data_IF_564812346664
#
_entry.id   IF_564812346664
#
_cell.length_a   1.000
_cell.length_b   1.000
_cell.length_c   1.000
_cell.angle_alpha   90.00
_cell.angle_beta   90.00
_cell.angle_gamma   90.00
#
_symmetry.space_group_name_H-M   'P 1'
#
loop_
_entity.id
_entity.type
_entity.pdbx_description
1 polymer ?
#
# COMPACT_ATOMS: atom_id res chain seq x y z
N UNK A 1 -24.67 14.51 3.09
CA UNK A 1 -23.49 14.64 2.02
C UNK A 1 -21.81 14.06 2.26
N UNK A 2 -21.48 13.32 1.29
CA UNK A 2 -20.36 12.58 2.06
C UNK A 2 -18.76 12.61 0.83
N UNK A 3 -17.50 13.46 1.78
CA UNK A 3 -16.75 13.89 0.85
C UNK A 3 -16.01 13.05 1.53
N UNK A 4 -14.67 12.69 0.81
CA UNK A 4 -13.68 12.14 0.85
C UNK A 4 -12.37 13.34 1.45
N UNK A 5 -11.87 13.27 2.03
CA UNK A 5 -10.96 13.90 2.47
C UNK A 5 -9.44 14.13 2.57
N UNK A 6 -9.08 12.49 2.69
CA UNK A 6 -7.58 12.43 2.57
C UNK A 6 -7.23 10.96 2.34
N UNK A 7 -6.07 10.05 2.15
CA UNK A 7 -5.96 8.79 2.32
C UNK A 7 -4.81 8.42 3.37
N UNK A 8 -4.41 7.57 3.52
CA UNK A 8 -3.62 6.57 4.37
C UNK A 8 -2.26 6.39 3.79
N UNK A 9 -2.38 6.66 2.40
CA UNK A 9 -1.14 6.31 1.88
C UNK A 9 0.10 7.46 1.61
N UNK A 10 1.05 7.67 2.55
CA UNK A 10 2.43 8.27 2.54
C UNK A 10 2.43 8.95 1.19
N UNK A 11 2.87 9.58 0.61
CA UNK A 11 3.36 10.28 -0.40
C UNK A 11 4.89 10.16 -0.35
N UNK A 12 5.84 9.60 -1.27
CA UNK A 12 7.78 9.94 -1.15
C UNK A 12 8.22 10.85 -2.00
N UNK A 13 7.45 11.00 -3.12
CA UNK A 13 7.67 12.67 -3.58
C UNK A 13 6.69 13.54 -3.76
N UNK A 14 6.82 14.86 -3.92
CA UNK A 14 5.92 15.90 -4.74
C UNK A 14 5.51 15.64 -5.58
N UNK A 15 3.72 15.47 -5.40
CA UNK A 15 3.40 14.90 -6.60
C UNK A 15 2.93 16.60 -7.58
N UNK A 16 4.18 16.92 -8.47
CA UNK A 16 4.12 18.25 -8.58
C UNK A 16 3.56 18.43 -10.00
N UNK A 17 3.05 17.39 -11.20
CA UNK A 17 2.40 16.87 -11.92
C UNK A 17 1.07 17.01 -12.22
N UNK A 18 0.44 15.93 -11.15
CA UNK A 18 -1.19 16.48 -10.69
C UNK A 18 -1.36 17.55 -10.05
N UNK A 19 -0.43 18.99 -9.82
CA UNK A 19 -0.99 19.69 -9.02
C UNK A 19 -0.65 20.86 -10.27
N UNK A 20 0.23 20.49 -11.00
CA UNK A 20 0.16 21.43 -12.53
C UNK A 20 -1.54 21.07 -13.22
N UNK A 21 -1.51 19.92 -13.04
CA UNK A 21 -2.83 19.49 -13.73
C UNK A 21 -3.84 20.13 -12.92
N UNK A 22 -4.19 20.30 -11.91
CA UNK A 22 -5.16 20.56 -10.69
C UNK A 22 -5.07 22.29 -11.47
N UNK A 23 -3.82 23.04 -11.36
CA UNK A 23 -3.53 24.27 -11.73
C UNK A 23 -4.47 24.56 -13.07
N UNK A 24 -3.92 23.79 -14.20
CA UNK A 24 -4.27 23.94 -15.54
C UNK A 24 -5.92 24.34 -15.47
N UNK A 25 -6.70 23.01 -14.98
CA UNK A 25 -7.59 22.63 -14.77
C UNK A 25 -8.50 24.15 -13.83
N UNK A 26 -7.95 24.35 -13.34
CA UNK A 26 -8.44 26.10 -12.69
C UNK A 26 -8.30 27.36 -13.75
N UNK A 27 -6.99 27.24 -14.10
CA UNK A 27 -6.93 28.43 -15.42
C UNK A 27 -7.92 28.21 -16.09
N UNK A 28 -8.42 27.38 -16.92
CA UNK A 28 -8.79 26.66 -18.18
C UNK A 28 -11.04 27.62 -17.69
N UNK A 29 -11.27 26.65 -16.66
CA UNK A 29 -12.48 27.44 -16.32
C UNK A 29 -12.48 28.65 -15.92
N UNK A 30 -11.18 29.65 -15.36
CA UNK A 30 -11.16 31.17 -15.19
C UNK A 30 -11.13 31.15 -16.69
N UNK A 31 -10.68 31.15 -17.38
CA UNK A 31 -10.39 31.34 -18.48
C UNK A 31 -12.42 31.33 -19.55
N UNK A 32 -12.89 30.07 -19.25
CA UNK A 32 -14.10 29.78 -19.75
C UNK A 32 -15.31 30.51 -19.51
N UNK A 33 -14.79 30.95 -17.98
CA UNK A 33 -15.44 32.27 -17.71
C UNK A 33 -16.02 33.74 -18.43
N UNK A 34 -14.64 34.28 -19.22
CA UNK A 34 -14.54 35.17 -19.94
C UNK A 34 -14.83 34.48 -21.30
N UNK A 35 -14.49 33.83 -21.94
CA UNK A 35 -14.92 33.22 -23.26
C UNK A 35 -15.64 32.73 -23.42
N UNK A 36 -17.09 32.64 -23.12
CA UNK A 36 -18.14 31.86 -23.54
C UNK A 36 -18.57 31.27 -24.77
N UNK A 37 -17.93 31.51 -25.90
CA UNK A 37 -17.24 30.52 -27.08
C UNK A 37 -16.34 29.10 -27.11
N UNK A 38 -16.12 29.24 -25.71
CA UNK A 38 -14.95 28.30 -25.48
C UNK A 38 -15.63 26.72 -25.31
N UNK A 39 -16.85 26.81 -24.75
CA UNK A 39 -17.56 25.37 -24.41
C UNK A 39 -17.78 24.80 -25.92
N UNK A 40 -18.44 25.88 -26.89
CA UNK A 40 -18.97 25.40 -28.16
C UNK A 40 -17.63 24.83 -29.01
N UNK A 41 -16.33 25.05 -28.88
CA UNK A 41 -15.16 25.03 -29.76
C UNK A 41 -14.26 23.44 -29.35
N UNK A 42 -14.31 23.34 -27.79
CA UNK A 42 -13.62 22.66 -27.28
C UNK A 42 -13.89 21.39 -26.40
N UNK A 43 -15.71 21.62 -26.30
CA UNK A 43 -16.50 20.28 -25.96
C UNK A 43 -15.52 19.53 -26.92
N UNK A 44 -16.16 17.75 -26.54
CA UNK A 44 -16.39 16.69 -27.25
C UNK A 44 -17.69 16.23 -27.57
N UNK A 45 -18.23 16.75 -28.77
CA UNK A 45 -19.13 15.83 -28.93
C UNK A 45 -19.39 14.91 -29.77
N UNK A 46 -20.86 14.00 -29.56
CA UNK A 46 -20.73 12.58 -30.25
C UNK A 46 -20.67 12.42 -31.59
N UNK A 47 -21.79 13.25 -32.33
CA UNK A 47 -22.08 13.33 -33.34
C UNK A 47 -21.06 13.65 -34.50
N UNK A 48 -20.08 14.83 -33.84
CA UNK A 48 -19.05 15.04 -34.33
C UNK A 48 -17.48 15.72 -33.96
N UNK A 49 -17.55 14.11 -33.32
CA UNK A 49 -16.08 14.55 -32.43
C UNK A 49 -14.47 14.82 -33.59
N UNK A 50 -14.09 15.71 -32.96
CA UNK A 50 -12.85 16.58 -33.57
C UNK A 50 -11.72 16.03 -32.88
N UNK A 51 -10.77 15.67 -33.26
CA UNK A 51 -9.54 14.84 -33.09
C UNK A 51 -8.81 15.61 -31.63
N UNK A 52 -8.65 17.15 -31.36
CA UNK A 52 -8.00 17.83 -30.31
C UNK A 52 -9.14 17.54 -28.90
N UNK A 53 -10.64 17.82 -29.11
CA UNK A 53 -11.92 17.42 -28.03
C UNK A 53 -11.63 16.73 -27.69
N UNK A 54 -10.86 15.24 -27.79
CA UNK A 54 -10.78 14.37 -27.04
C UNK A 54 -9.71 14.11 -25.78
N UNK A 55 -8.76 15.54 -25.79
CA UNK A 55 -8.00 16.55 -25.02
C UNK A 55 -8.67 17.51 -24.26
N UNK A 56 -8.77 18.49 -24.96
CA UNK A 56 -9.52 19.93 -24.45
C UNK A 56 -10.87 19.75 -23.51
N UNK A 57 -11.67 18.54 -23.96
CA UNK A 57 -13.26 18.43 -23.10
C UNK A 57 -12.89 18.32 -21.62
N UNK A 58 -11.73 17.69 -21.18
CA UNK A 58 -11.23 17.49 -19.69
C UNK A 58 -10.96 18.47 -18.88
N UNK A 59 -10.49 19.91 -19.93
CA UNK A 59 -10.34 21.00 -18.95
C UNK A 59 -11.55 22.02 -18.85
N UNK A 60 -13.12 21.36 -19.44
CA UNK A 60 -13.68 22.12 -19.17
C UNK A 60 -14.18 22.04 -18.26
N UNK A 61 -15.42 22.93 -17.64
CA UNK A 61 -16.61 22.54 -16.50
C UNK A 61 -17.52 22.98 -16.48
N UNK A 62 -18.82 22.88 -16.21
CA UNK A 62 -20.21 22.88 -16.23
C UNK A 62 -20.70 23.83 -15.33
N UNK A 63 -19.35 24.05 -14.12
CA UNK A 63 -19.93 24.49 -13.24
C UNK A 63 -18.78 24.74 -11.75
N UNK A 64 -18.91 25.55 -11.04
CA UNK A 64 -17.93 25.64 -9.69
C UNK A 64 -18.16 24.04 -9.08
N UNK A 65 -19.40 23.59 -9.04
CA UNK A 65 -19.17 21.99 -7.98
C UNK A 65 -18.94 21.10 -8.97
N UNK A 66 -19.02 21.15 -10.13
CA UNK A 66 -18.45 20.05 -11.06
C UNK A 66 -16.79 20.00 -11.15
N UNK A 67 -16.22 21.60 -10.97
CA UNK A 67 -14.67 21.64 -10.99
C UNK A 67 -13.85 21.25 -9.63
N UNK A 68 -14.63 21.49 -8.32
CA UNK A 68 -14.36 21.26 -7.42
C UNK A 68 -14.73 19.66 -6.91
N UNK A 69 -15.89 19.03 -7.37
CA UNK A 69 -15.47 17.76 -7.31
C UNK A 69 -14.41 17.01 -7.71
N UNK A 70 -14.13 17.79 -9.26
CA UNK A 70 -12.85 16.68 -10.09
C UNK A 70 -11.36 16.99 -9.42
N UNK A 71 -11.13 18.56 -8.82
CA UNK A 71 -10.02 18.71 -8.33
C UNK A 71 -10.49 18.02 -7.16
N UNK A 72 -10.86 17.93 -6.37
CA UNK A 72 -10.75 17.31 -4.78
C UNK A 72 -10.43 15.72 -4.90
N UNK A 73 -10.98 15.06 -5.81
CA UNK A 73 -10.72 13.65 -6.46
C UNK A 73 -9.28 13.52 -6.94
N UNK A 74 -8.59 14.51 -7.68
CA UNK A 74 -6.91 14.64 -8.13
C UNK A 74 -6.54 15.17 -6.88
N UNK A 75 -6.78 15.67 -5.96
CA UNK A 75 -5.54 15.89 -5.22
C UNK A 75 -5.83 14.60 -3.90
N UNK A 76 -6.70 13.91 -3.94
CA UNK A 76 -6.87 12.83 -2.55
C UNK A 76 -6.61 11.67 -3.74
N UNK A 77 -6.66 11.11 -4.90
CA UNK A 77 -6.16 9.99 -5.11
C UNK A 77 -4.82 10.07 -6.03
N UNK A 78 -4.97 11.36 -7.00
CA UNK A 78 -3.57 11.83 -8.18
C UNK A 78 -2.40 11.92 -7.56
N UNK A 79 -2.37 12.20 -6.24
CA UNK A 79 -1.25 12.70 -5.37
C UNK A 79 0.10 11.28 -5.34
N UNK A 80 -1.57 10.27 -5.24
CA UNK A 80 -0.31 9.06 -5.02
C UNK A 80 -0.14 8.29 -6.33
N UNK A 81 -1.01 8.18 -6.95
CA UNK A 81 -0.79 7.80 -8.17
C UNK A 81 0.13 8.62 -9.19
N UNK A 82 0.08 9.75 -9.00
CA UNK A 82 1.49 10.59 -9.49
C UNK A 82 3.22 10.32 -8.87
N UNK A 83 3.02 9.89 -7.69
CA UNK A 83 3.91 9.83 -6.58
C UNK A 83 4.37 8.27 -7.22
N UNK A 84 3.27 7.30 -7.54
CA UNK A 84 3.52 5.75 -8.32
C UNK A 84 4.77 5.85 -9.25
N UNK A 85 3.71 6.60 -10.50
CA UNK A 85 4.15 6.58 -11.48
C UNK A 85 5.38 7.36 -12.14
N UNK A 86 5.60 8.58 -11.32
CA UNK A 86 6.41 9.68 -11.93
C UNK A 86 5.72 10.30 -12.74
N UNK A 87 6.20 11.57 -12.91
CA UNK A 87 5.39 12.89 -13.26
C UNK A 87 4.97 12.21 -14.97
N UNK A 88 6.27 12.64 -15.70
CA UNK A 88 5.63 12.35 -17.12
C UNK A 88 5.00 11.28 -17.92
N UNK A 89 5.02 10.41 -16.78
CA UNK A 89 4.48 8.91 -17.24
C UNK A 89 2.84 9.32 -16.61
N UNK A 90 2.69 9.90 -15.59
CA UNK A 90 1.56 10.44 -14.91
C UNK A 90 0.80 11.27 -16.04
N UNK A 91 1.55 12.19 -16.72
CA UNK A 91 0.68 13.33 -17.79
C UNK A 91 0.43 12.36 -18.50
N UNK A 92 1.01 11.17 -18.72
CA UNK A 92 0.47 10.72 -20.38
C UNK A 92 -0.47 10.01 -20.05
N UNK A 93 -0.68 9.18 -18.69
CA UNK A 93 -1.59 8.76 -18.33
C UNK A 93 -3.21 9.44 -17.94
N UNK A 94 -2.80 10.18 -17.55
CA UNK A 94 -4.14 11.44 -17.06
C UNK A 94 -4.77 11.98 -18.68
N UNK A 95 -3.73 11.83 -19.20
CA UNK A 95 -4.52 12.43 -21.12
C UNK A 95 -4.91 11.04 -21.91
N UNK A 96 -4.29 10.05 -22.10
CA UNK A 96 -5.05 9.06 -21.87
C UNK A 96 -6.66 8.33 -21.63
N UNK A 97 -6.31 8.65 -20.28
CA UNK A 97 -7.77 8.75 -19.42
C UNK A 97 -8.47 9.57 -20.12
N UNK A 98 -8.44 10.62 -20.20
CA UNK A 98 -9.33 11.65 -21.12
C UNK A 98 -9.85 11.15 -22.60
N UNK A 99 -8.61 10.58 -23.06
CA UNK A 99 -9.14 10.35 -24.40
C UNK A 99 -9.76 8.89 -24.31
N UNK A 100 -9.83 8.19 -23.42
CA UNK A 100 -10.51 6.94 -23.62
C UNK A 100 -11.87 7.04 -22.89
N UNK A 101 -11.92 8.57 -21.85
CA UNK A 101 -13.19 8.33 -21.58
C UNK A 101 -13.88 9.32 -22.43
N UNK A 102 -13.74 9.56 -23.16
CA UNK A 102 -13.97 10.66 -24.78
C UNK A 102 -14.99 10.05 -25.64
N UNK A 103 -13.59 8.19 -25.81
CA UNK A 103 -14.01 7.37 -26.93
C UNK A 103 -15.50 6.87 -26.30
N UNK A 104 -15.18 6.44 -25.08
CA UNK A 104 -16.61 6.11 -24.02
C UNK A 104 -18.00 6.31 -24.29
N UNK A 105 -17.22 8.04 -24.38
CA UNK A 105 -18.46 8.39 -24.52
C UNK A 105 -19.44 8.74 -25.93
N UNK A 106 -18.63 8.98 -26.96
CA UNK A 106 -18.56 9.02 -28.56
C UNK A 106 -18.90 7.51 -28.75
N UNK A 107 -18.65 6.68 -28.53
CA UNK A 107 -19.24 5.61 -28.74
C UNK A 107 -20.42 4.76 -27.93
N UNK A 108 -20.94 5.13 -27.02
CA UNK A 108 -22.22 5.24 -26.06
C UNK A 108 -22.94 6.14 -26.11
N UNK A 109 -23.13 7.34 -26.42
CA UNK A 109 -23.83 7.98 -26.39
C UNK A 109 -24.59 8.01 -28.35
N UNK A 110 -25.97 8.56 -28.10
CA UNK A 110 -26.58 8.72 -29.10
C UNK A 110 -27.23 10.10 -29.04
N UNK A 111 -27.18 10.70 -29.69
CA UNK A 111 -27.51 12.62 -30.03
C UNK A 111 -26.75 13.23 -30.18
N UNK A 112 -27.55 14.22 -30.45
CA UNK A 112 -26.57 15.76 -30.51
C UNK A 112 -25.33 16.31 -29.31
N UNK A 113 -25.50 15.19 -28.07
CA UNK A 113 -25.00 16.02 -27.10
C UNK A 113 -23.28 15.85 -26.56
N UNK A 114 -23.04 16.78 -25.81
CA UNK A 114 -21.69 16.65 -25.59
C UNK A 114 -20.90 16.68 -24.32
N UNK A 115 -20.11 16.23 -24.45
CA UNK A 115 -19.89 16.21 -22.40
C UNK A 115 -18.44 17.55 -22.67
N UNK A 116 -18.17 17.44 -21.40
CA UNK A 116 -16.85 18.71 -20.72
C UNK A 116 -16.57 18.33 -19.57
N UNK A 117 -15.46 18.11 -19.26
CA UNK A 117 -14.87 18.07 -17.85
C UNK A 117 -13.49 16.74 -17.29
N UNK A 118 -13.26 16.91 -16.31
CA UNK A 118 -11.68 16.14 -16.23
C UNK A 118 -12.77 14.82 -15.90
N UNK A 119 -13.65 14.47 -15.11
CA UNK A 119 -14.06 13.23 -15.24
C UNK A 119 -13.51 11.89 -15.33
N UNK A 120 -13.59 11.94 -16.71
CA UNK A 120 -13.33 10.68 -17.32
C UNK A 120 -11.33 10.21 -16.93
N UNK A 121 -10.72 11.50 -17.41
CA UNK A 121 -9.10 11.34 -16.77
C UNK A 121 -9.05 11.24 -15.31
N UNK A 122 -10.44 12.05 -14.35
CA UNK A 122 -10.15 11.43 -12.87
C UNK A 122 -10.55 9.89 -12.29
N UNK A 123 -11.53 9.53 -13.32
CA UNK A 123 -11.98 8.39 -13.41
C UNK A 123 -11.30 6.89 -13.14
N UNK A 124 -9.70 7.36 -14.70
CA UNK A 124 -9.21 6.78 -14.98
C UNK A 124 -7.73 7.16 -13.70
N UNK A 125 -7.57 7.96 -13.14
CA UNK A 125 -6.76 7.85 -12.08
C UNK A 125 -7.09 7.18 -10.82
N UNK A 126 -8.68 7.47 -10.87
CA UNK A 126 -9.27 6.35 -9.85
C UNK A 126 -9.11 4.92 -10.20
N UNK A 127 -9.66 4.24 -11.58
CA UNK A 127 -9.50 3.21 -11.74
C UNK A 127 -8.01 2.58 -11.34
N UNK A 128 -6.59 3.23 -11.47
CA UNK A 128 -5.29 3.54 -11.13
C UNK A 128 -5.13 3.72 -9.39
N UNK A 129 -5.78 3.84 -8.57
CA UNK A 129 -5.54 3.92 -7.32
C UNK A 129 -6.40 2.86 -6.56
N UNK A 130 -7.50 2.44 -7.36
CA UNK A 130 -8.04 1.05 -6.82
C UNK A 130 -6.84 -0.03 -7.14
N UNK A 131 -6.19 -0.37 -8.30
CA UNK A 131 -5.36 -1.00 -8.50
C UNK A 131 -3.61 -1.01 -7.70
N UNK A 132 -3.17 -0.18 -7.49
CA UNK A 132 -2.30 0.29 -6.90
C UNK A 132 -1.93 0.72 -5.37
N UNK A 133 -3.20 0.67 -4.91
CA UNK A 133 -3.43 1.34 -3.23
C UNK A 133 -4.95 0.87 -2.88
N UNK A 134 -5.12 -0.90 -3.01
CA UNK A 134 -6.71 -1.50 -2.76
C UNK A 134 -6.72 -1.59 -1.08
N UNK A 135 -5.13 -1.61 -0.49
CA UNK A 135 -6.02 -1.53 1.16
C UNK A 135 -5.52 -0.11 1.78
N UNK A 136 -5.60 0.61 1.37
CA UNK A 136 -5.49 2.46 1.37
C UNK A 136 -6.95 2.57 1.81
N UNK A 137 -6.65 3.17 3.17
CA UNK A 137 -8.11 4.13 3.80
C UNK A 137 -8.32 5.16 3.51
N UNK A 138 -9.63 5.50 3.10
CA UNK A 138 -10.36 6.75 2.37
C UNK A 138 -11.16 7.09 3.64
N UNK A 139 -10.51 8.49 4.13
CA UNK A 139 -11.25 9.26 5.34
C UNK A 139 -12.64 10.20 4.62
N UNK A 140 -13.73 9.89 4.97
CA UNK A 140 -14.71 10.33 4.67
C UNK A 140 -15.56 11.28 5.28
N UNK A 141 -15.64 12.28 5.28
CA UNK A 141 -16.12 13.52 6.30
C UNK A 141 -17.98 13.31 5.78
N UNK A 142 -18.80 12.97 6.97
CA UNK A 142 -19.77 13.33 6.96
C UNK A 142 -20.71 14.31 7.18
N UNK A 143 -22.17 14.99 6.53
CA UNK A 143 -22.35 16.13 6.84
C UNK A 143 -24.26 15.87 7.01
N UNK A 144 -24.44 15.55 8.10
CA UNK A 144 -26.10 14.77 8.41
C UNK A 144 -26.32 15.83 9.51
N UNK A 145 -27.16 15.23 10.08
CA UNK A 145 -27.48 16.11 11.79
C UNK A 145 -26.33 16.33 12.17
N UNK A 146 -25.18 15.44 12.11
CA UNK A 146 -23.81 16.15 12.68
C UNK A 146 -22.76 15.83 12.45
N UNK A 147 -21.54 16.26 12.24
CA UNK A 147 -20.28 16.39 11.37
C UNK A 147 -20.23 15.61 12.05
N UNK A 148 -19.09 14.53 11.50
CA UNK A 148 -18.42 13.30 11.92
C UNK A 148 -17.59 12.72 10.67
N UNK A 149 -16.64 12.12 11.04
CA UNK A 149 -15.65 11.51 9.87
C UNK A 149 -15.86 9.62 10.33
N UNK A 150 -15.39 9.24 9.06
CA UNK A 150 -15.35 7.78 9.25
C UNK A 150 -14.50 7.40 8.04
N UNK A 151 -13.92 5.99 8.20
CA UNK A 151 -13.20 5.43 7.01
C UNK A 151 -13.44 4.30 6.78
N UNK A 152 -13.06 4.47 5.20
CA UNK A 152 -13.35 3.50 3.86
C UNK A 152 -12.54 2.71 3.22
N UNK A 153 -12.24 1.55 3.29
CA UNK A 153 -11.05 0.88 2.28
C UNK A 153 -11.33 1.30 0.72
N UNK A 154 -9.67 1.83 0.10
CA UNK A 154 -10.30 2.76 -1.07
C UNK A 154 -11.16 1.52 -1.85
N UNK A 155 -10.71 0.17 -2.17
CA UNK A 155 -11.38 -0.48 -2.37
C UNK A 155 -13.32 -0.58 -2.70
N UNK A 156 -13.75 -0.66 -1.46
CA UNK A 156 -15.16 -0.52 -1.69
C UNK A 156 -15.54 0.82 -1.85
N UNK A 157 -14.88 1.87 -1.64
CA UNK A 157 -14.87 3.59 -1.74
C UNK A 157 -15.35 3.63 -3.76
N UNK A 158 -14.45 3.34 -3.99
CA UNK A 158 -13.92 3.39 -5.86
C UNK A 158 -14.85 2.33 -6.22
N UNK A 159 -15.05 1.08 -5.48
CA UNK A 159 -16.42 0.34 -6.19
C UNK A 159 -17.67 0.62 -6.09
N UNK A 160 -18.29 1.39 -5.00
CA UNK A 160 -19.57 2.00 -5.08
C UNK A 160 -19.55 2.98 -5.86
N UNK A 161 -18.55 3.73 -6.34
CA UNK A 161 -18.33 4.69 -7.29
C UNK A 161 -18.66 4.10 -8.89
N UNK A 162 -17.67 3.13 -9.03
CA UNK A 162 -17.88 2.34 -10.53
C UNK A 162 -19.32 1.55 -10.17
N UNK A 163 -19.42 1.21 -9.25
CA UNK A 163 -20.75 0.37 -9.60
C UNK A 163 -22.79 1.62 -9.81
N UNK A 164 -22.38 2.66 -9.04
CA UNK A 164 -23.13 3.47 -8.81
C UNK A 164 -23.29 4.44 -10.79
N UNK A 165 -22.24 4.61 -11.39
CA UNK A 165 -22.10 4.99 -13.15
C UNK A 165 -22.16 3.58 -13.85
N UNK A 166 -21.62 2.54 -13.40
CA UNK A 166 -22.62 1.17 -14.01
C UNK A 166 -24.05 1.55 -14.49
N UNK A 167 -24.96 1.53 -13.12
CA UNK A 167 -25.68 1.70 -12.80
C UNK A 167 -26.46 2.87 -13.99
N UNK A 168 -25.53 3.81 -13.78
CA UNK A 168 -26.16 4.91 -14.69
C UNK A 168 -26.32 4.79 -16.19
N UNK A 169 -25.32 3.80 -16.37
CA UNK A 169 -25.20 3.65 -17.86
C UNK A 169 -26.90 2.99 -18.36
N UNK A 170 -27.73 2.04 -17.60
CA UNK A 170 -28.97 1.75 -17.78
C UNK A 170 -30.08 2.65 -17.87
N UNK A 171 -29.86 3.45 -16.61
CA UNK A 171 -31.27 4.51 -16.36
C UNK A 171 -31.33 6.17 -17.43
N UNK A 172 -32.32 6.78 -17.42
CA UNK A 172 -32.84 8.10 -18.35
C UNK A 172 -31.98 8.77 -16.68
N UNK A 173 -30.61 8.78 -16.76
CA UNK A 173 -30.04 10.08 -15.78
C UNK A 173 -30.89 11.82 -16.33
N UNK A 174 -31.82 12.19 -15.42
CA UNK A 174 -32.30 14.11 -15.16
C UNK A 174 -31.14 14.50 -15.04
N UNK A 175 -29.56 14.05 -14.40
CA UNK A 175 -28.68 14.89 -14.61
C UNK A 175 -27.59 14.37 -15.73
N UNK A 176 -27.28 15.57 -16.49
CA UNK A 176 -26.15 15.73 -17.61
C UNK A 176 -24.67 15.38 -16.78
N UNK A 177 -24.89 13.86 -16.75
CA UNK A 177 -23.52 12.91 -15.83
C UNK A 177 -23.35 12.24 -17.12
N UNK A 178 -21.91 12.13 -17.98
CA UNK A 178 -21.67 11.44 -18.76
C UNK A 178 -21.18 10.14 -18.24
N UNK A 179 -21.93 9.28 -17.81
CA UNK A 179 -21.42 7.67 -17.16
C UNK A 179 -20.78 6.76 -17.85
N UNK A 180 -20.93 6.85 -19.12
CA UNK A 180 -20.25 6.31 -20.34
C UNK A 180 -18.54 6.82 -20.08
N UNK A 181 -18.00 8.09 -20.38
CA UNK A 181 -16.88 8.42 -20.01
C UNK A 181 -16.16 7.73 -18.56
N UNK A 182 -17.43 7.88 -17.73
CA UNK A 182 -16.48 7.37 -16.15
C UNK A 182 -16.16 6.24 -16.17
N UNK A 183 -16.73 5.39 -16.71
CA UNK A 183 -16.86 3.50 -16.68
C UNK A 183 -15.44 3.33 -17.63
N UNK A 184 -15.35 4.01 -18.94
CA UNK A 184 -14.24 3.72 -19.91
C UNK A 184 -13.42 3.98 -19.31
N UNK A 185 -12.94 5.45 -18.60
CA UNK A 185 -11.79 5.88 -18.03
C UNK A 185 -11.43 4.92 -16.69
N UNK A 186 -12.28 4.70 -15.79
CA UNK A 186 -12.18 3.41 -14.47
C UNK A 186 -11.43 2.23 -15.10
N UNK A 187 -12.28 1.64 -16.25
CA UNK A 187 -11.65 0.29 -16.94
C UNK A 187 -10.06 0.77 -16.98
N UNK A 188 -9.72 2.09 -18.08
CA UNK A 188 -8.32 1.95 -18.93
C UNK A 188 -7.83 2.49 -17.48
N UNK A 189 -8.06 2.96 -16.71
CA UNK A 189 -7.08 3.13 -14.96
C UNK A 189 -6.52 1.99 -14.38
N UNK A 190 -7.34 1.17 -14.52
CA UNK A 190 -7.17 -0.02 -13.81
C UNK A 190 -6.70 -0.81 -14.32
N UNK A 191 -6.94 -1.62 -15.60
CA UNK A 191 -5.89 -2.05 -16.94
C UNK A 191 -4.89 -1.96 -16.83
N UNK A 192 -5.18 -0.42 -17.45
CA UNK A 192 -3.48 -0.03 -18.17
C UNK A 192 -2.20 0.24 -16.67
N UNK A 193 -3.01 0.08 -15.42
CA UNK A 193 -2.24 -0.21 -14.22
C UNK A 193 -1.62 -1.25 -13.74
N UNK A 194 -2.49 -2.47 -14.09
CA UNK A 194 -2.67 -4.06 -13.50
C UNK A 194 -1.16 -4.70 -14.95
N UNK A 195 -1.23 -4.13 -15.86
CA UNK A 195 -0.77 -4.03 -17.12
C UNK A 195 0.60 -3.65 -16.83
N UNK A 196 1.04 -2.09 -16.32
CA UNK A 196 2.09 -1.83 -15.93
C UNK A 196 3.16 -2.54 -14.54
N UNK A 197 2.14 -3.09 -13.84
CA UNK A 197 2.26 -3.27 -12.74
C UNK A 197 2.66 -4.88 -12.84
N UNK A 198 2.75 -5.32 -14.18
CA UNK A 198 2.85 -7.06 -14.33
C UNK A 198 3.84 -7.12 -15.20
N UNK A 199 3.92 -6.23 -16.13
CA UNK A 199 5.37 -5.81 -16.66
C UNK A 199 6.01 -5.70 -16.02
N UNK A 200 6.16 -4.82 -14.92
CA UNK A 200 7.32 -4.79 -13.83
C UNK A 200 7.66 -3.08 -14.13
N UNK A 201 6.89 -2.70 -15.23
CA UNK A 201 7.22 -1.22 -15.14
C UNK A 201 7.17 0.06 -14.59
N UNK A 202 6.22 -0.29 -13.12
CA UNK A 202 6.12 0.31 -11.72
C UNK A 202 6.26 -0.64 -10.62
N UNK A 203 6.92 0.30 -9.47
CA UNK A 203 7.57 -0.21 -8.49
C UNK A 203 6.44 -0.78 -7.88
N UNK A 204 6.41 -2.50 -7.51
CA UNK A 204 5.84 -3.16 -6.50
C UNK A 204 5.86 -3.19 -4.93
N UNK A 205 4.82 -2.77 -4.90
CA UNK A 205 4.79 -2.40 -3.46
C UNK A 205 3.61 -3.70 -2.81
N UNK A 206 3.88 -3.89 -1.36
CA UNK A 206 3.34 -5.07 -1.01
C UNK A 206 1.68 -5.53 -0.93
N UNK A 207 1.11 -4.45 -1.20
CA UNK A 207 -0.27 -3.87 -1.07
C UNK A 207 -1.06 -3.35 -2.53
N UNK A 208 -0.09 -3.51 -2.94
CA UNK A 208 -0.70 -3.64 -4.92
C UNK A 208 -1.36 -5.04 -4.46
N UNK A 209 -2.99 -4.75 -5.90
CA UNK A 209 -3.87 -5.75 -6.28
C UNK A 209 -2.98 -7.11 -6.63
N UNK A 210 -1.82 -7.10 -7.60
CA UNK A 210 -1.17 -8.18 -7.56
C UNK A 210 -0.20 -9.05 -6.31
N UNK A 211 0.42 -8.06 -5.34
CA UNK A 211 0.51 -8.92 -4.47
C UNK A 211 -0.35 -9.20 -3.48
N UNK A 212 -1.82 -8.81 -3.13
CA UNK A 212 -2.88 -9.41 -2.54
C UNK A 212 -3.34 -10.73 -3.85
N UNK A 213 -3.64 -10.75 -4.64
CA UNK A 213 -3.50 -11.98 -5.01
C UNK A 213 -2.59 -13.28 -4.97
N UNK A 214 -1.47 -13.06 -5.35
CA UNK A 214 -0.32 -13.95 -5.05
C UNK A 214 -0.47 -14.54 -3.21
N UNK A 215 -1.09 -13.66 -2.55
CA UNK A 215 -0.76 -13.79 -1.19
C UNK A 215 -2.34 -14.49 -0.73
N UNK A 216 -3.42 -14.54 -1.39
CA UNK A 216 -4.69 -15.27 -1.57
C UNK A 216 -4.07 -16.54 -1.76
N UNK A 217 -3.36 -16.85 -3.57
CA UNK A 217 -2.85 -17.89 -4.23
C UNK A 217 -2.23 -18.85 -2.93
N UNK A 218 -1.19 -18.38 -2.46
CA UNK A 218 0.00 -18.92 -1.49
C UNK A 218 -1.10 -19.36 -0.28
N UNK A 219 -2.18 -18.35 0.00
CA UNK A 219 -2.67 -18.87 1.49
C UNK A 219 -3.65 -20.28 0.92
N UNK A 220 -4.22 -20.29 -0.25
CA UNK A 220 -4.93 -21.09 -1.05
C UNK A 220 -3.86 -22.26 -1.19
N UNK A 221 -3.05 -22.57 -1.47
CA UNK A 221 -2.02 -23.73 -1.92
C UNK A 221 -1.50 -23.99 -0.26
N UNK A 222 -1.26 -23.29 0.71
CA UNK A 222 -1.37 -23.29 1.75
C UNK A 222 -2.24 -24.46 2.35
N UNK A 223 -3.45 -24.27 2.57
CA UNK A 223 -4.73 -24.91 2.81
C UNK A 223 -4.91 -26.22 2.51
N UNK A 224 -4.55 -26.04 1.12
CA UNK A 224 -4.61 -26.97 0.26
C UNK A 224 -3.26 -28.54 0.64
N UNK A 225 -2.25 -27.72 0.96
CA UNK A 225 -1.35 -28.61 1.28
C UNK A 225 -1.58 -29.21 2.87
N UNK A 226 -1.89 -28.70 3.70
CA UNK A 226 -2.63 -28.81 5.27
C UNK A 226 -3.46 -29.62 4.81
N UNK A 227 -4.23 -29.58 4.34
CA UNK A 227 -5.65 -30.95 4.74
C UNK A 227 -4.94 -31.79 3.55
N UNK A 228 -3.98 -31.54 2.89
CA UNK A 228 -3.26 -33.16 2.16
C UNK A 228 -2.51 -33.78 3.24
N UNK A 229 -2.27 -33.06 4.46
CA UNK A 229 -1.79 -34.00 5.69
C UNK A 229 -0.11 -33.60 5.75
N UNK A 230 -0.03 -32.14 5.24
CA UNK A 230 1.53 -31.53 5.24
C UNK A 230 1.26 -30.85 6.38
N UNK A 231 1.92 -31.15 7.34
CA UNK A 231 2.63 -30.35 8.49
C UNK A 231 3.48 -29.69 8.12
N UNK A 232 3.06 -28.46 8.04
CA UNK A 232 4.25 -27.40 8.32
C UNK A 232 5.29 -26.98 9.39
N UNK A 233 4.78 -27.65 10.16
CA UNK A 233 5.87 -27.84 11.85
C UNK A 233 6.48 -29.11 12.20
N UNK A 234 6.24 -30.09 11.12
CA UNK A 234 6.96 -31.50 11.02
C UNK A 234 8.74 -31.47 10.71
N UNK A 235 9.13 -31.13 11.83
CA UNK A 235 10.75 -30.95 11.82
C UNK A 235 11.38 -32.64 11.07
N UNK A 236 11.43 -32.60 10.04
CA UNK A 236 11.72 -33.79 9.28
C UNK A 236 11.84 -33.72 6.89
N UNK A 237 13.13 -33.02 6.91
CA UNK A 237 13.22 -33.55 5.29
C UNK A 237 12.51 -34.65 5.18
N UNK A 238 11.50 -35.11 5.05
CA UNK A 238 11.11 -36.33 4.24
C UNK A 238 10.28 -36.28 3.04
N UNK A 239 10.29 -36.89 1.98
CA UNK A 239 9.57 -36.92 1.13
C UNK A 239 8.17 -36.95 1.50
N UNK A 240 7.32 -36.06 0.84
CA UNK A 240 5.87 -36.66 1.15
C UNK A 240 5.52 -38.01 1.14
N UNK A 241 4.69 -38.73 1.50
CA UNK A 241 4.19 -39.64 1.78
C UNK A 241 3.39 -40.03 0.47
N UNK A 242 3.96 -41.16 0.15
CA UNK A 242 3.00 -41.80 -0.84
C UNK A 242 1.73 -42.04 -0.86
N UNK A 243 0.68 -41.62 -1.47
CA UNK A 243 -1.22 -41.90 -1.60
C UNK A 243 -0.69 -43.40 -1.28
N UNK A 244 -0.91 -43.94 -0.01
CA UNK A 244 -1.51 -45.71 0.46
C UNK A 244 -1.10 -45.70 1.69
N UNK A 245 -1.08 -44.98 2.70
CA UNK A 245 -0.25 -45.61 3.81
C UNK A 245 -1.32 -45.17 5.22
N UNK A 246 -2.30 -45.60 4.95
CA UNK A 246 -4.02 -45.93 6.01
C UNK A 246 -3.11 -47.30 6.77
N UNK A 247 -2.15 -46.16 8.13
CA UNK A 247 -1.49 -47.07 9.13
C UNK A 247 -0.23 -46.86 10.11
N UNK A 248 0.41 -45.82 9.27
CA UNK A 248 1.93 -45.66 9.95
C UNK A 248 1.81 -44.64 11.54
N UNK A 249 1.62 -45.57 12.84
CA UNK A 249 1.86 -45.27 13.43
C UNK A 249 2.48 -43.96 13.46
N UNK A 250 2.22 -42.81 14.00
CA UNK A 250 2.90 -41.56 14.73
C UNK A 250 4.09 -42.09 15.21
N UNK A 251 5.47 -41.80 14.67
CA UNK A 251 6.57 -41.67 15.41
C UNK A 251 6.67 -41.03 16.36
N UNK A 252 6.56 -41.34 18.21
CA UNK A 252 7.01 -41.11 18.58
C UNK A 252 7.89 -39.40 18.83
N UNK A 253 7.45 -37.95 18.35
CA UNK A 253 8.22 -37.01 18.67
C UNK A 253 8.86 -37.14 20.15
N UNK A 254 10.31 -36.84 20.29
CA UNK A 254 10.99 -36.29 21.49
C UNK A 254 10.40 -35.22 22.21
N UNK A 255 10.41 -35.80 23.31
CA UNK A 255 9.85 -34.61 24.28
C UNK A 255 10.31 -33.21 23.90
N UNK A 256 11.05 -33.12 23.99
CA UNK A 256 11.95 -31.55 23.41
C UNK A 256 11.02 -31.23 21.70
N UNK A 257 11.21 -31.91 21.13
CA UNK A 257 10.91 -31.68 19.85
C UNK A 257 9.47 -31.20 20.28
N UNK A 258 8.68 -32.36 20.37
CA UNK A 258 7.01 -31.68 21.11
C UNK A 258 6.99 -30.45 21.91
N UNK A 259 7.86 -29.76 22.85
CA UNK A 259 7.71 -28.78 23.20
C UNK A 259 8.15 -27.85 22.89
N UNK A 260 9.06 -27.50 21.76
CA UNK A 260 9.28 -26.87 20.66
C UNK A 260 7.75 -26.46 19.85
N UNK A 261 7.00 -27.44 19.76
CA UNK A 261 6.09 -27.21 18.41
C UNK A 261 4.90 -26.78 19.52
N UNK A 262 4.38 -27.46 20.54
CA UNK A 262 4.10 -26.42 21.51
C UNK A 262 4.03 -24.98 21.72
N UNK A 263 5.34 -24.55 21.87
CA UNK A 263 5.29 -23.08 22.27
C UNK A 263 4.80 -22.34 21.55
N UNK A 264 5.86 -22.73 19.84
CA UNK A 264 5.32 -22.37 18.69
C UNK A 264 4.10 -22.10 18.25
N UNK A 265 3.60 -22.50 18.32
CA UNK A 265 2.17 -22.77 18.37
C UNK A 265 1.34 -21.96 19.22
N UNK A 266 1.63 -21.70 20.79
CA UNK A 266 1.03 -20.79 21.97
C UNK A 266 1.84 -19.45 21.59
N UNK A 267 2.99 -19.21 20.80
CA UNK A 267 3.05 -18.14 20.73
C UNK A 267 2.64 -17.57 19.53
N UNK A 268 2.60 -18.04 18.44
CA UNK A 268 1.43 -17.83 16.96
C UNK A 268 -0.26 -17.39 17.25
N UNK A 269 -0.62 -18.34 18.52
CA UNK A 269 -1.78 -17.90 19.08
C UNK A 269 -2.12 -16.74 19.67
N UNK A 270 -1.29 -16.64 20.69
CA UNK A 270 -0.43 -14.98 21.28
C UNK A 270 -1.08 -13.84 20.31
N UNK A 271 0.32 -13.87 19.72
CA UNK A 271 0.55 -12.80 18.41
C UNK A 271 -0.78 -12.52 17.72
N UNK A 272 -1.63 -13.79 17.10
CA UNK A 272 -3.28 -13.51 16.79
C UNK A 272 -3.97 -12.93 17.30
N UNK A 273 -3.66 -13.05 18.64
CA UNK A 273 -4.58 -12.80 19.43
C UNK A 273 -4.35 -11.15 20.19
N UNK A 274 -3.06 -10.56 20.01
CA UNK A 274 -2.74 -9.33 20.11
C UNK A 274 -2.26 -9.53 21.50
N UNK A 275 -2.20 -10.50 22.32
CA UNK A 275 -1.81 -10.85 23.90
C UNK A 275 -0.20 -11.34 23.60
N UNK A 276 0.84 -9.96 23.46
CA UNK A 276 2.42 -9.56 23.23
C UNK A 276 3.16 -10.30 24.91
N UNK A 277 2.05 -10.08 26.40
CA UNK A 277 3.16 -10.52 27.59
C UNK A 277 3.41 -11.89 27.06
N UNK A 278 1.72 -12.85 26.68
CA UNK A 278 1.93 -14.17 26.56
C UNK A 278 2.36 -14.87 25.52
N UNK A 279 2.80 -14.04 24.50
CA UNK A 279 4.04 -14.33 22.88
C UNK A 279 5.40 -14.70 23.78
N UNK A 280 5.70 -13.18 24.63
CA UNK A 280 6.98 -12.93 25.23
C UNK A 280 7.41 -14.12 25.98
N UNK A 281 6.47 -14.16 26.87
CA UNK A 281 6.56 -15.54 28.21
C UNK A 281 6.86 -16.35 27.29
N UNK A 282 6.33 -17.12 26.32
CA UNK A 282 6.34 -18.83 25.66
C UNK A 282 7.81 -18.32 25.10
N UNK A 283 7.83 -17.37 23.92
CA UNK A 283 8.84 -17.20 23.44
C UNK A 283 10.46 -17.26 24.22
N UNK A 284 10.29 -16.73 25.60
CA UNK A 284 11.41 -16.45 25.96
C UNK A 284 11.63 -17.97 27.05
N UNK A 285 10.78 -18.86 26.84
CA UNK A 285 10.90 -20.46 27.42
C UNK A 285 11.38 -21.47 26.18
N UNK A 286 10.64 -21.00 24.93
CA UNK A 286 11.18 -21.27 23.36
C UNK A 286 12.51 -21.38 23.40
N UNK A 287 13.20 -20.07 23.97
CA UNK A 287 14.81 -19.50 23.63
C UNK A 287 15.71 -20.75 24.88
N UNK A 288 14.89 -20.98 26.00
CA UNK A 288 15.85 -21.74 27.01
C UNK A 288 15.73 -23.47 26.41
N UNK A 289 14.19 -23.84 25.57
CA UNK A 289 14.92 -25.19 25.40
C UNK A 289 15.50 -25.33 23.86
N UNK A 290 15.33 -24.09 23.31
CA UNK A 290 16.34 -24.32 22.16
C UNK A 290 16.69 -22.94 21.32
N UNK A 291 17.61 -22.35 21.85
CA UNK A 291 18.40 -21.16 21.56
C UNK A 291 18.36 -20.63 19.89
N UNK A 292 18.68 -21.54 19.15
CA UNK A 292 17.88 -21.46 17.64
C UNK A 292 17.24 -21.57 16.55
N UNK A 293 15.92 -21.26 17.58
CA UNK A 293 14.57 -21.15 17.04
C UNK A 293 14.17 -19.72 16.53
N UNK A 294 13.87 -19.38 15.40
CA UNK A 294 12.89 -18.32 14.89
C UNK A 294 12.05 -18.80 14.62
N UNK A 295 11.38 -17.17 14.79
CA UNK A 295 9.77 -17.83 14.56
C UNK A 295 9.63 -17.15 13.18
N UNK A 296 8.07 -17.20 12.60
CA UNK A 296 7.88 -16.66 11.68
C UNK A 296 8.19 -15.14 11.45
N UNK A 297 8.42 -14.43 10.85
CA UNK A 297 9.38 -12.91 10.24
C UNK A 297 8.34 -12.15 10.78
N UNK A 298 6.75 -12.18 10.87
CA UNK A 298 6.15 -11.19 11.43
C UNK A 298 6.20 -11.36 12.92
N UNK A 299 6.01 -12.58 13.98
CA UNK A 299 6.29 -12.85 15.18
C UNK A 299 7.44 -12.70 15.59
N UNK A 300 8.54 -12.76 14.70
CA UNK A 300 9.74 -12.14 15.70
C UNK A 300 10.04 -10.81 15.53
N UNK A 301 9.57 -10.04 14.84
CA UNK A 301 9.62 -8.38 14.91
C UNK A 301 8.61 -8.12 15.93
N UNK A 302 7.53 -8.73 15.73
CA UNK A 302 6.28 -8.08 16.61
C UNK A 302 6.87 -8.59 18.20
N UNK A 303 7.48 -9.80 18.51
CA UNK A 303 8.19 -10.19 20.09
C UNK A 303 9.54 -9.59 20.22
N UNK A 304 10.40 -9.08 19.57
CA UNK A 304 11.51 -7.93 19.21
C UNK A 304 11.04 -6.46 19.94
N UNK A 305 9.99 -5.82 19.12
CA UNK A 305 9.76 -4.66 19.21
C UNK A 305 8.85 -4.40 20.80
N UNK A 306 8.05 -5.48 20.91
CA UNK A 306 7.57 -5.81 22.11
C UNK A 306 8.33 -6.02 23.64
N UNK A 307 9.32 -6.79 23.29
CA UNK A 307 10.75 -6.92 24.29
C UNK A 307 11.58 -5.64 24.88
N UNK A 308 11.47 -4.87 23.20
CA UNK A 308 12.32 -3.35 23.77
C UNK A 308 11.21 -2.37 24.14
N UNK A 309 10.05 -2.47 23.84
CA UNK A 309 8.84 -1.74 24.35
C UNK A 309 8.45 -1.72 26.22
N UNK A 310 9.14 -3.41 26.68
CA UNK A 310 9.11 -3.55 27.93
C UNK A 310 10.42 -3.67 28.89
N UNK A 311 11.25 -2.72 27.86
CA UNK A 311 12.34 -2.62 28.67
C UNK A 311 13.61 -3.94 28.45
N UNK A 312 13.22 -4.53 28.04
CA UNK A 312 14.04 -6.35 28.10
C UNK A 312 14.75 -6.30 27.22
N UNK A 313 15.92 -4.81 27.11
CA UNK A 313 16.75 -4.33 25.91
C UNK A 313 17.53 -5.50 25.22
N UNK A 314 18.28 -6.36 26.42
CA UNK A 314 19.15 -7.44 25.89
C UNK A 314 18.35 -8.62 25.04
N UNK A 315 17.32 -8.72 25.30
CA UNK A 315 16.66 -10.46 25.00
C UNK A 315 15.86 -9.45 23.22
N UNK A 316 15.49 -8.32 23.36
CA UNK A 316 15.35 -7.84 22.08
C UNK A 316 16.23 -7.40 21.08
N UNK A 317 17.45 -7.50 21.65
CA UNK A 317 19.09 -7.04 20.73
C UNK A 317 19.40 -8.71 20.13
N UNK A 318 19.09 -9.61 21.09
CA UNK A 318 18.64 -10.75 20.39
C UNK A 318 17.95 -11.44 19.63
N UNK A 319 16.68 -10.75 19.79
CA UNK A 319 15.26 -11.20 18.73
C UNK A 319 16.04 -10.77 17.23
N UNK A 320 16.71 -9.12 17.30
CA UNK A 320 16.82 -8.36 16.25
C UNK A 320 17.84 -9.37 15.50
N UNK A 321 18.92 -9.34 15.82
CA UNK A 321 19.96 -10.03 15.27
C UNK A 321 19.74 -11.57 15.03
N UNK A 322 18.95 -12.40 15.47
CA UNK A 322 18.29 -13.32 14.67
C UNK A 322 17.14 -13.19 13.69
N UNK A 323 16.95 -12.13 13.62
CA UNK A 323 15.61 -11.70 12.51
C UNK A 323 16.92 -11.38 11.58
N UNK A 324 17.86 -10.35 11.69
CA UNK A 324 18.85 -9.68 10.78
C UNK A 324 19.33 -11.51 10.18
N UNK A 325 19.38 -12.73 10.64
CA UNK A 325 20.39 -14.05 10.07
C UNK A 325 19.46 -14.38 9.68
N UNK A 326 18.24 -14.91 10.04
CA UNK A 326 17.19 -15.82 9.42
C UNK A 326 16.55 -14.75 8.34
N UNK A 327 16.47 -13.64 7.75
CA UNK A 327 15.84 -12.57 7.42
C UNK A 327 16.72 -11.89 6.78
N UNK A 328 17.39 -11.99 5.94
CA UNK A 328 18.71 -11.00 5.24
C UNK A 328 18.11 -10.43 4.01
N UNK A 329 16.65 -10.88 3.48
CA UNK A 329 16.12 -9.99 2.15
C UNK A 329 15.19 -9.44 2.21
N UNK A 330 14.59 -9.21 4.20
CA UNK A 330 13.57 -8.17 4.51
C UNK A 330 13.35 -6.80 3.88
N UNK A 331 12.57 -6.53 3.28
CA UNK A 331 12.56 -5.07 2.58
C UNK A 331 13.05 -3.50 3.19
N UNK A 332 12.29 -3.84 4.66
CA UNK A 332 12.64 -2.90 5.46
C UNK A 332 13.86 -3.34 6.66
N UNK A 333 14.88 -4.25 6.34
CA UNK A 333 15.89 -4.84 7.01
C UNK A 333 17.01 -3.48 7.40
N UNK A 334 16.55 -2.44 6.67
CA UNK A 334 17.32 -1.04 7.26
C UNK A 334 16.53 -0.38 8.58
N UNK A 335 15.64 -0.80 9.03
CA UNK A 335 14.62 0.05 10.28
C UNK A 335 14.96 -1.04 11.35
N UNK A 336 15.03 -2.63 10.43
CA UNK A 336 15.42 -3.62 12.12
C UNK A 336 16.97 -3.17 12.45
N UNK A 337 17.89 -2.74 11.67
CA UNK A 337 19.37 -2.19 11.76
C UNK A 337 19.27 -1.08 12.70
N UNK A 338 18.35 -0.16 11.95
CA UNK A 338 18.37 1.42 13.02
C UNK A 338 18.17 1.01 14.44
N UNK A 339 16.89 0.22 14.53
CA UNK A 339 16.08 0.22 15.95
C UNK A 339 17.32 -0.84 16.36
N UNK A 340 17.86 -1.68 16.39
CA UNK A 340 19.37 -2.25 16.56
C UNK A 340 20.51 -1.55 16.98
N UNK A 341 20.48 -0.96 16.38
CA UNK A 341 21.56 0.17 16.71
C UNK A 341 21.27 1.21 18.10
N UNK A 342 20.66 1.17 18.01
CA UNK A 342 19.86 2.49 18.96
C UNK A 342 19.43 1.39 20.33
N UNK A 343 19.01 0.28 20.16
CA UNK A 343 19.13 -0.76 21.34
C UNK A 343 20.38 -0.61 21.94
N UNK A 344 22.04 -1.11 20.83
CA UNK A 344 22.98 -1.16 21.53
C UNK A 344 23.43 0.11 22.09
N UNK A 345 23.12 0.90 21.41
CA UNK A 345 24.20 2.82 21.65
C UNK A 345 23.54 2.85 23.05
N UNK A 346 22.10 2.82 23.05
CA UNK A 346 21.28 3.77 24.18
C UNK A 346 21.07 2.94 25.22
N UNK A 347 20.94 1.44 25.33
CA UNK A 347 20.51 1.21 26.12
C UNK A 347 21.38 -0.26 26.63
N UNK A 348 22.30 -0.65 25.93
CA UNK A 348 23.23 -1.45 26.15
C UNK A 348 24.85 -1.07 26.31
N UNK A 349 25.27 0.13 26.04
CA UNK A 349 26.22 0.50 26.08
C UNK A 349 27.75 -0.43 24.91
N UNK A 350 26.68 -1.04 23.81
CA UNK A 350 27.26 -1.40 23.05
C UNK A 350 27.78 -0.65 21.78
N UNK A 351 28.37 0.44 21.98
CA UNK A 351 29.20 0.96 21.20
C UNK A 351 29.60 0.79 19.11
N UNK A 352 30.58 -0.16 19.64
CA UNK A 352 31.02 -0.86 18.46
C UNK A 352 30.14 -1.30 17.62
N UNK A 353 29.01 -2.30 18.50
CA UNK A 353 27.87 -3.00 17.69
C UNK A 353 26.15 -1.78 16.90
N UNK A 354 26.36 -0.68 18.00
CA UNK A 354 25.55 0.36 17.53
C UNK A 354 26.28 0.88 16.35
N UNK A 355 27.31 1.54 16.17
CA UNK A 355 27.85 1.98 15.10
C UNK A 355 28.04 1.12 13.55
N UNK A 356 27.82 -0.26 13.62
CA UNK A 356 27.80 -1.53 12.82
C UNK A 356 26.73 -1.45 12.29
N UNK A 357 25.68 -1.17 13.18
CA UNK A 357 24.18 -1.59 12.80
C UNK A 357 23.51 -0.35 11.93
N UNK A 358 23.91 1.17 12.78
CA UNK A 358 23.53 2.36 12.61
C UNK A 358 24.22 2.91 10.87
N UNK A 359 25.74 2.36 10.73
CA UNK A 359 26.45 2.47 9.52
C UNK A 359 25.84 1.20 8.25
N UNK A 360 24.81 0.37 8.60
CA UNK A 360 24.66 -0.69 7.67
C UNK A 360 23.08 -0.11 6.84
N UNK A 361 22.62 0.58 8.20
CA UNK A 361 21.04 1.34 8.16
C UNK A 361 20.98 2.76 6.89
N UNK A 362 22.02 3.66 7.62
CA UNK A 362 22.22 4.60 6.96
C UNK A 362 21.98 4.98 5.36
N UNK A 363 22.71 4.28 4.48
CA UNK A 363 22.62 4.80 3.23
C UNK A 363 21.25 4.03 2.47
N UNK A 364 20.64 2.82 3.38
CA UNK A 364 19.23 2.26 3.20
C UNK A 364 17.63 3.12 3.14
N UNK A 365 18.18 3.74 4.35
CA UNK A 365 17.05 4.90 5.00
C UNK A 365 16.05 5.73 3.79
N UNK A 366 14.97 5.80 4.01
CA UNK A 366 14.28 6.31 2.75
C UNK A 366 13.39 7.48 3.49
N UNK A 367 13.06 7.67 4.80
CA UNK A 367 12.80 8.88 5.43
C UNK A 367 13.51 9.82 5.72
N UNK A 368 13.54 11.23 5.87
CA UNK A 368 14.72 12.25 6.16
C UNK A 368 14.70 11.95 7.93
N UNK A 369 13.75 11.71 8.68
CA UNK A 369 13.25 11.84 9.97
C UNK A 369 14.26 10.58 10.59
N UNK A 370 14.23 9.56 9.56
CA UNK A 370 14.90 8.62 10.27
C UNK A 370 16.31 8.33 9.93
N UNK A 371 16.67 8.93 9.05
CA UNK A 371 17.92 9.50 8.49
C UNK A 371 19.04 10.58 9.30
N UNK A 372 17.79 11.71 9.54
CA UNK A 372 18.49 12.37 10.53
C UNK A 372 18.40 11.83 12.26
N UNK A 373 18.12 10.34 12.68
CA UNK A 373 17.43 10.08 13.86
C UNK A 373 18.66 8.92 13.83
N UNK A 374 19.39 8.37 12.81
CA UNK A 374 20.49 7.40 12.27
C UNK A 374 21.87 8.14 12.76
N UNK A 375 22.05 9.44 12.27
CA UNK A 375 22.91 10.26 11.64
C UNK A 375 23.43 10.73 13.41
N UNK A 376 22.25 11.18 14.36
CA UNK A 376 22.05 11.41 15.67
C UNK A 376 23.08 10.53 16.50
N UNK A 377 22.28 9.29 16.14
CA UNK A 377 22.30 8.44 17.25
C UNK A 377 24.48 7.91 16.80
N UNK A 378 24.52 8.06 15.51
CA UNK A 378 26.36 7.37 15.27
C UNK A 378 26.94 8.91 15.16
N UNK A 379 26.80 9.84 15.28
CA UNK A 379 27.32 11.15 15.95
C UNK A 379 27.75 11.05 17.39
N UNK A 380 26.53 10.32 18.40
CA UNK A 380 26.92 9.92 19.66
C UNK A 380 27.54 8.63 20.19
N UNK A 381 27.68 7.66 19.24
CA UNK A 381 28.07 6.63 19.34
C UNK A 381 29.42 6.35 19.09
N UNK A 382 29.91 6.90 17.74
CA UNK A 382 30.87 7.03 16.86
C UNK A 382 32.68 7.69 17.92
N UNK A 383 32.33 8.33 18.74
CA UNK A 383 33.65 8.56 19.49
C UNK A 383 33.72 7.79 20.73
N UNK A 384 32.12 7.42 21.22
CA UNK A 384 32.48 5.65 21.92
C UNK A 384 33.14 4.44 21.84
N UNK A 385 33.10 4.43 20.63
CA UNK A 385 33.42 3.07 19.93
C UNK A 385 34.54 2.93 19.85
N UNK A 386 35.34 3.85 19.99
CA UNK A 386 36.82 3.95 19.77
C UNK A 386 37.65 3.51 20.89
N UNK A 387 36.93 4.06 22.41
CA UNK A 387 37.43 3.56 23.38
C UNK A 387 37.56 2.80 24.16
N UNK A 388 38.51 1.74 24.27
CA UNK A 388 38.58 0.50 25.04
C UNK A 388 37.62 0.47 26.48
N UNK A 389 37.03 -0.33 26.51
CA UNK A 389 35.94 -0.37 27.78
C UNK A 389 36.93 -0.53 28.90
N UNK A 390 35.96 0.59 30.10
CA UNK A 390 36.88 0.49 31.31
C UNK A 390 37.01 -0.72 31.95
N UNK A 391 38.34 -0.72 32.69
CA UNK A 391 38.38 -2.82 32.79
C UNK A 391 37.31 -2.36 34.51
N UNK A 392 36.92 -3.68 34.37
CA UNK A 392 35.86 -3.89 35.42
C UNK A 392 36.51 -4.16 36.45
#
# INVERSE_FOLDING_TARGET
>A
MLFPIRTDSPLRSTPYMNWAIIAANVIAFGVQQVVPAADDRFALYAHDPWWPAFITYAFLHGGVGHILGNMLFLYIFGNNVNDKMGHVAYLAFYLAGAVWGGIGYVTLSHGNGYVIGASGAVAAVTGAYLVLFPRATVTIIYFFFLIGTFELSSLWFILLFFAKDLLGLSGQSVANIAFNAHVFGTMYGALTSMALLGAQLLPRDQFDVLALVRQWNRRRQYRDLVNKGFDPFGYGGGRAPARGAVGAAAVPLDAATARVAELRAGISDAVARHDMDAAVARFTELRQVDPGQVLSRQAQLDVANHLAGIQRYREAADAYEQFLQAYPKYDQIEQVQLMLGIVYGRYLNQYARAKQHLEAALPRLFGDREREMARAELARVEPLAVSPPPAA
#
